data_IF_458876241133
#
_entry.id   IF_458876241133
#
_cell.length_a   1.000
_cell.length_b   1.000
_cell.length_c   1.000
_cell.angle_alpha   90.00
_cell.angle_beta   90.00
_cell.angle_gamma   90.00
#
_symmetry.space_group_name_H-M   'P 1'
#
loop_
_entity.id
_entity.type
_entity.pdbx_description
1 polymer ?
#
# COMPACT_ATOMS: atom_id res chain seq x y z
N UNK A 1 3.16 23.22 8.32
CA UNK A 1 1.50 23.27 8.06
C UNK A 1 0.88 23.36 9.16
N UNK A 2 0.39 24.61 9.16
CA UNK A 2 -0.03 25.34 10.13
C UNK A 2 -1.78 24.93 11.00
N UNK A 3 -1.97 22.85 11.78
CA UNK A 3 -2.70 22.63 11.95
C UNK A 3 -4.21 22.48 10.80
N UNK A 4 -4.54 23.10 9.45
CA UNK A 4 -5.42 23.12 8.95
C UNK A 4 -5.91 21.76 8.59
N UNK A 5 -4.92 20.37 8.69
CA UNK A 5 -5.61 19.04 8.33
C UNK A 5 -5.20 18.33 9.55
N UNK A 6 -6.50 17.73 9.91
CA UNK A 6 -6.53 16.80 11.22
C UNK A 6 -6.32 15.47 10.92
N UNK A 7 -5.51 14.96 9.72
CA UNK A 7 -4.73 13.92 9.31
C UNK A 7 -6.09 13.22 9.02
N UNK A 8 -5.58 11.49 8.79
CA UNK A 8 -6.67 10.88 7.54
C UNK A 8 -7.21 9.65 8.36
N UNK A 9 -7.78 9.02 8.64
CA UNK A 9 -8.79 7.80 8.97
C UNK A 9 -8.78 7.25 7.78
N UNK A 10 -7.93 6.41 8.01
CA UNK A 10 -7.67 5.04 7.15
C UNK A 10 -8.32 3.42 6.89
N UNK A 11 -8.94 2.91 5.99
CA UNK A 11 -9.38 1.39 6.45
C UNK A 11 -8.71 0.76 5.54
N UNK A 12 -7.91 -0.65 5.46
CA UNK A 12 -7.18 -1.66 5.31
C UNK A 12 -7.49 -2.52 4.87
N UNK A 13 -7.51 -3.13 3.49
CA UNK A 13 -7.99 -4.57 2.94
C UNK A 13 -6.86 -5.39 2.51
N UNK A 14 -6.92 -6.51 2.60
CA UNK A 14 -6.27 -7.76 2.24
C UNK A 14 -6.89 -8.26 1.23
N UNK A 15 -6.65 -8.72 -0.15
CA UNK A 15 -7.38 -8.74 -1.40
C UNK A 15 -5.97 -10.21 -2.11
N UNK A 16 -6.75 -10.94 -2.22
CA UNK A 16 -6.11 -12.45 -3.34
C UNK A 16 -6.02 -11.85 -4.73
N UNK A 17 -5.41 -11.34 -5.41
CA UNK A 17 -5.52 -11.42 -6.65
C UNK A 17 -5.41 -12.39 -7.18
N UNK A 18 -6.57 -12.66 -8.35
CA UNK A 18 -6.82 -13.91 -8.95
C UNK A 18 -6.88 -13.66 -10.37
N UNK A 19 -6.16 -12.66 -10.81
CA UNK A 19 -6.19 -12.26 -12.24
C UNK A 19 -4.73 -12.67 -12.59
N UNK A 20 -4.38 -11.81 -14.05
CA UNK A 20 -3.16 -11.92 -14.35
C UNK A 20 -2.52 -10.34 -14.53
N UNK A 21 -1.45 -10.51 -14.62
CA UNK A 21 -0.16 -9.45 -14.58
C UNK A 21 -0.45 -7.95 -15.52
N UNK A 22 -1.09 -8.27 -16.96
CA UNK A 22 -1.75 -7.87 -17.74
C UNK A 22 -2.99 -6.64 -17.48
N UNK A 23 -3.71 -7.53 -16.53
CA UNK A 23 -4.72 -6.81 -15.84
C UNK A 23 -4.21 -5.74 -14.91
N UNK A 24 -3.57 -5.38 -14.41
CA UNK A 24 -2.77 -4.33 -13.45
C UNK A 24 -2.57 -2.95 -14.27
N UNK A 25 -3.95 -2.06 -14.82
CA UNK A 25 -3.44 -1.08 -15.64
C UNK A 25 -3.51 0.02 -14.65
N UNK A 26 -1.85 1.37 -14.88
CA UNK A 26 -1.64 1.79 -14.08
C UNK A 26 -1.73 3.25 -14.92
N UNK A 27 -1.92 3.09 -16.43
CA UNK A 27 -1.85 4.25 -16.96
C UNK A 27 -3.69 4.92 -17.31
N UNK A 28 -3.58 5.91 -16.69
CA UNK A 28 -4.91 6.95 -16.06
C UNK A 28 -5.16 7.71 -16.80
N UNK A 29 -5.52 9.09 -17.12
CA UNK A 29 -5.94 10.14 -17.51
C UNK A 29 -4.73 11.25 -16.88
N UNK A 30 -4.51 10.38 -15.28
CA UNK A 30 -3.58 11.45 -14.07
C UNK A 30 -2.93 10.18 -13.26
N UNK A 31 -2.21 9.86 -13.61
CA UNK A 31 -1.42 8.42 -13.40
C UNK A 31 -0.56 8.41 -11.46
N UNK A 32 -1.75 7.53 -10.74
CA UNK A 32 -0.80 8.33 -9.50
C UNK A 32 0.32 6.63 -9.04
N UNK A 33 0.31 6.10 -10.01
CA UNK A 33 1.46 4.88 -9.74
C UNK A 33 2.53 5.21 -11.71
N UNK A 34 3.48 5.69 -11.58
CA UNK A 34 4.38 4.95 -12.85
C UNK A 34 4.93 3.72 -13.19
N UNK A 35 5.03 2.90 -12.00
CA UNK A 35 5.53 1.55 -12.31
C UNK A 35 5.11 0.62 -10.84
N UNK A 36 5.26 -0.49 -11.37
CA UNK A 36 4.70 -1.64 -10.09
C UNK A 36 5.10 -3.17 -10.20
N UNK A 37 4.83 -3.08 -8.95
CA UNK A 37 6.00 -5.45 -8.87
C UNK A 37 4.93 -5.72 -8.16
N UNK A 38 5.39 -7.00 -7.83
CA UNK A 38 5.04 -7.70 -6.92
C UNK A 38 6.60 -7.88 -5.88
N UNK A 39 6.11 -7.91 -4.33
CA UNK A 39 7.11 -7.97 -3.43
C UNK A 39 6.67 -8.90 -2.00
N UNK A 40 7.22 -9.62 -1.15
CA UNK A 40 7.18 -10.05 -0.24
C UNK A 40 6.97 -9.13 0.68
N UNK A 41 5.78 -9.10 1.87
CA UNK A 41 5.40 -8.64 2.64
C UNK A 41 6.17 -7.84 3.57
N UNK A 42 7.58 -8.96 3.57
CA UNK A 42 8.51 -8.61 4.62
C UNK A 42 9.92 -7.67 4.09
N UNK A 43 9.46 -7.41 3.03
CA UNK A 43 10.20 -6.19 2.03
C UNK A 43 9.39 -5.22 1.93
N UNK A 44 8.41 -5.08 2.12
CA UNK A 44 7.17 -4.02 2.00
C UNK A 44 8.08 -2.29 2.98
N UNK A 45 8.05 -2.24 4.02
CA UNK A 45 8.44 -1.99 5.28
C UNK A 45 9.73 -0.96 5.16
N UNK A 46 10.60 -1.70 4.60
CA UNK A 46 11.62 -1.12 3.93
C UNK A 46 12.07 -0.19 2.53
N UNK A 47 10.50 -0.54 1.94
CA UNK A 47 10.79 -0.02 0.77
C UNK A 47 9.45 0.96 0.61
N UNK A 48 8.83 1.56 1.80
CA UNK A 48 7.50 2.45 1.62
C UNK A 48 8.50 3.79 2.60
N UNK A 49 7.76 4.81 2.07
CA UNK A 49 8.21 6.22 2.64
C UNK A 49 7.91 6.18 3.94
N UNK A 50 9.25 6.84 4.56
CA UNK A 50 9.42 6.89 6.35
C UNK A 50 8.62 7.23 7.24
N UNK A 51 7.05 7.94 6.41
CA UNK A 51 6.30 8.76 7.36
C UNK A 51 5.00 7.56 6.75
N UNK A 52 4.99 6.59 6.79
CA UNK A 52 4.40 5.18 6.34
C UNK A 52 4.18 4.32 7.19
N UNK A 53 5.67 3.72 7.38
CA UNK A 53 6.01 2.70 7.89
C UNK A 53 5.24 2.35 9.32
N UNK A 54 5.29 3.01 10.16
CA UNK A 54 4.08 2.70 11.48
C UNK A 54 2.51 2.25 10.66
N UNK A 55 2.05 3.02 10.37
CA UNK A 55 1.21 2.00 9.53
C UNK A 55 1.01 0.86 8.95
N UNK A 56 1.59 0.60 8.10
CA UNK A 56 2.29 -0.46 7.28
C UNK A 56 2.85 -1.54 8.27
N UNK A 57 3.80 -1.22 9.01
CA UNK A 57 3.66 -2.71 10.37
C UNK A 57 2.68 -2.93 10.71
N UNK A 58 1.91 -1.80 11.74
CA UNK A 58 0.87 -2.31 12.55
C UNK A 58 -0.48 -2.72 10.91
N UNK A 59 -0.88 -2.51 9.67
CA UNK A 59 -1.80 -3.49 9.02
C UNK A 59 -1.34 -4.87 8.60
N UNK A 60 0.15 -5.07 8.53
CA UNK A 60 0.96 -6.56 7.87
C UNK A 60 0.32 -7.05 9.43
N UNK A 61 0.79 -6.83 10.38
CA UNK A 61 0.80 -7.76 11.85
C UNK A 61 -0.87 -7.73 12.04
N UNK A 62 -1.36 -7.00 11.65
CA UNK A 62 -2.75 -7.33 11.72
C UNK A 62 -3.55 -8.32 11.27
N UNK A 63 -3.28 -8.60 9.14
CA UNK A 63 -3.31 -9.54 8.81
C UNK A 63 -2.94 -10.68 8.58
N UNK A 64 -1.62 -10.70 9.65
CA UNK A 64 -0.82 -11.89 9.90
C UNK A 64 -0.62 -13.23 9.31
N UNK A 65 -1.12 -14.46 9.76
CA UNK A 65 -1.24 -15.46 9.15
C UNK A 65 -2.00 -16.10 7.68
N UNK A 66 -2.61 -14.91 7.28
CA UNK A 66 -3.38 -14.56 6.24
C UNK A 66 -2.63 -14.22 5.05
N UNK A 67 -1.20 -13.51 4.90
CA UNK A 67 -0.62 -12.87 4.26
C UNK A 67 0.37 -14.07 3.52
#
# INVERSE_FOLDING_TARGET
WKGRFRGQEQKWFLMRFTGTDDQVQIATDTPEFSAWRWVPPSELIDRIVPFKREVYSAVLAQFGDRL
#
